data_IF_406539154009
#
_entry.id   IF_406539154009
#
_cell.length_a   1.000
_cell.length_b   1.000
_cell.length_c   1.000
_cell.angle_alpha   90.00
_cell.angle_beta   90.00
_cell.angle_gamma   90.00
#
_symmetry.space_group_name_H-M   'P 1'
#
loop_
_entity.id
_entity.type
_entity.pdbx_description
1 polymer ?
#
# COMPACT_ATOMS: atom_id res chain seq x y z
N UNK A 1 14.95 12.29 14.82
CA UNK A 1 14.58 12.60 13.41
C UNK A 1 13.48 13.40 13.94
N UNK A 2 13.28 14.72 13.69
CA UNK A 2 11.78 15.55 14.12
C UNK A 2 10.81 15.10 13.05
N UNK A 3 9.52 15.75 13.82
CA UNK A 3 8.56 15.63 12.31
C UNK A 3 8.30 16.23 11.31
N UNK A 4 8.87 17.67 11.47
CA UNK A 4 9.31 18.09 10.11
C UNK A 4 10.40 18.10 9.76
N UNK A 5 10.95 17.17 10.04
CA UNK A 5 11.99 16.27 9.09
C UNK A 5 11.56 15.19 8.09
N UNK A 6 10.58 14.59 8.92
CA UNK A 6 10.17 13.30 8.62
C UNK A 6 8.61 13.92 7.25
N UNK A 7 8.13 15.26 7.85
CA UNK A 7 7.13 15.13 7.01
C UNK A 7 7.56 16.77 6.14
N UNK A 8 8.45 16.21 5.56
CA UNK A 8 9.74 17.57 4.97
C UNK A 8 8.78 18.34 3.63
N UNK A 9 7.76 17.46 3.38
CA UNK A 9 7.18 17.88 2.17
C UNK A 9 5.42 18.00 2.24
N UNK A 10 5.37 19.09 1.71
CA UNK A 10 3.62 19.31 1.44
C UNK A 10 3.24 17.91 1.12
N UNK A 11 1.53 17.97 1.33
CA UNK A 11 0.75 17.06 1.07
C UNK A 11 0.36 16.72 -0.43
N UNK A 12 0.28 17.90 -1.31
CA UNK A 12 0.24 17.71 -2.30
C UNK A 12 1.37 17.07 -3.33
N UNK A 13 2.39 16.35 -2.57
CA UNK A 13 3.49 15.10 -3.46
C UNK A 13 3.02 13.79 -2.69
N UNK A 14 1.90 14.28 -2.00
CA UNK A 14 1.27 12.10 -1.97
C UNK A 14 0.19 12.17 -2.43
N UNK A 15 -0.60 11.24 -1.63
CA UNK A 15 -2.05 10.94 -2.48
C UNK A 15 -3.61 11.75 -2.12
N UNK A 16 -2.93 11.86 -0.71
CA UNK A 16 -4.05 12.86 0.06
C UNK A 16 -3.56 14.28 0.11
N UNK A 17 -3.55 15.26 -0.91
CA UNK A 17 -3.14 16.60 -0.79
C UNK A 17 -3.88 17.48 0.35
N UNK A 18 -4.94 17.22 0.72
CA UNK A 18 -5.91 17.97 1.47
C UNK A 18 -6.44 16.80 2.31
N UNK A 19 -5.95 16.31 3.71
CA UNK A 19 -7.12 15.16 3.85
C UNK A 19 -8.60 15.86 4.76
N UNK A 20 -8.29 17.28 5.28
CA UNK A 20 -9.80 17.89 5.73
C UNK A 20 -10.89 17.94 4.67
N UNK A 21 -9.99 18.80 3.69
CA UNK A 21 -11.04 18.51 2.67
C UNK A 21 -11.83 17.55 2.52
N UNK A 22 -10.97 16.42 2.25
CA UNK A 22 -11.40 15.39 1.77
C UNK A 22 -12.26 14.19 2.39
N UNK A 23 -11.64 14.62 4.05
CA UNK A 23 -13.09 13.89 4.94
C UNK A 23 -14.38 14.44 4.90
N UNK A 24 -14.57 15.90 4.06
CA UNK A 24 -15.64 16.69 4.52
C UNK A 24 -16.49 16.53 3.50
N UNK A 25 -15.69 16.15 2.62
CA UNK A 25 -16.58 15.71 0.87
C UNK A 25 -16.54 14.39 0.87
N UNK A 26 -16.21 13.34 1.52
CA UNK A 26 -16.45 11.82 2.17
C UNK A 26 -17.84 11.79 2.70
N UNK A 27 -17.62 12.77 3.71
CA UNK A 27 -18.98 12.43 5.20
C UNK A 27 -20.38 13.33 3.85
N UNK A 28 -20.22 14.10 3.14
CA UNK A 28 -21.64 14.91 2.54
C UNK A 28 -21.80 13.67 1.36
N UNK A 29 -21.06 12.82 0.92
CA UNK A 29 -21.34 12.49 -0.54
C UNK A 29 -21.14 10.96 -0.58
N UNK A 30 -20.27 10.35 0.88
CA UNK A 30 -20.08 8.49 0.42
C UNK A 30 -20.31 8.24 1.72
N UNK A 31 -21.69 8.67 2.33
CA UNK A 31 -22.05 8.02 3.44
C UNK A 31 -21.41 6.54 4.02
N UNK A 32 -22.63 5.64 3.01
CA UNK A 32 -22.00 4.04 3.10
C UNK A 32 -20.79 3.66 3.16
N UNK A 33 -19.73 4.53 2.50
CA UNK A 33 -18.35 4.04 2.52
C UNK A 33 -17.48 4.36 3.73
N UNK A 34 -17.84 6.14 4.17
CA UNK A 34 -17.84 6.20 5.25
C UNK A 34 -18.15 5.54 6.28
N UNK A 35 -19.32 4.75 6.44
CA UNK A 35 -19.63 4.17 7.18
C UNK A 35 -18.71 3.00 7.67
N UNK A 36 -18.67 1.71 6.47
CA UNK A 36 -17.68 0.85 6.11
C UNK A 36 -16.79 0.75 6.83
N UNK A 37 -16.07 2.29 6.58
CA UNK A 37 -14.54 2.56 6.78
C UNK A 37 -14.66 2.70 8.33
N UNK A 38 -15.40 3.81 9.07
CA UNK A 38 -15.27 3.66 10.44
C UNK A 38 -16.02 2.00 11.10
N UNK A 39 -16.58 1.15 11.14
CA UNK A 39 -17.24 0.19 11.09
C UNK A 39 -15.31 -0.66 11.18
N UNK A 40 -14.82 -1.10 10.46
CA UNK A 40 -13.36 -1.59 10.18
C UNK A 40 -12.43 -1.04 10.75
N UNK A 41 -12.18 0.09 11.18
CA UNK A 41 -11.88 0.73 12.27
C UNK A 41 -12.00 0.29 13.81
N UNK A 42 -13.44 0.53 13.84
CA UNK A 42 -13.43 0.02 14.98
C UNK A 42 -13.58 -1.20 15.48
N UNK A 43 -13.81 -2.22 14.74
CA UNK A 43 -13.43 -3.89 14.74
C UNK A 43 -11.81 -3.58 14.99
N UNK A 44 -11.13 -3.01 14.18
CA UNK A 44 -9.21 -3.41 14.00
C UNK A 44 -8.82 -2.82 15.84
N UNK A 45 -9.62 -1.77 16.11
CA UNK A 45 -9.49 -1.52 17.52
C UNK A 45 -9.14 -2.51 17.93
N UNK A 46 -10.46 -3.32 18.10
CA UNK A 46 -10.53 -3.74 19.24
C UNK A 46 -10.26 -5.52 18.75
N UNK A 47 -9.07 -5.82 18.03
CA UNK A 47 -8.22 -6.71 17.25
C UNK A 47 -9.37 -7.65 16.95
N UNK A 48 -9.84 -6.91 15.80
CA UNK A 48 -11.13 -8.02 15.09
C UNK A 48 -10.73 -7.76 13.41
N UNK A 49 -10.75 -8.50 12.59
CA UNK A 49 -9.83 -8.19 11.33
C UNK A 49 -10.75 -9.01 10.43
N UNK A 50 -11.79 -8.38 9.07
CA UNK A 50 -12.22 -8.65 7.82
C UNK A 50 -11.57 -7.97 7.13
N UNK A 51 -11.38 -8.72 5.69
CA UNK A 51 -11.02 -8.37 4.91
C UNK A 51 -12.14 -8.08 3.71
N UNK A 52 -13.05 -7.14 3.93
CA UNK A 52 -13.91 -6.71 3.04
C UNK A 52 -13.95 -5.44 2.49
N UNK A 53 -12.65 -4.78 1.94
CA UNK A 53 -12.70 -3.66 1.78
C UNK A 53 -12.44 -4.19 -0.04
N UNK A 54 -12.93 -2.54 -0.72
CA UNK A 54 -12.93 -2.69 -1.82
C UNK A 54 -11.25 -3.20 -2.80
N UNK A 55 -10.26 -2.67 -1.85
CA UNK A 55 -8.63 -2.70 -2.84
C UNK A 55 -8.25 -4.06 -1.92
N UNK A 56 -8.86 -4.94 -0.93
CA UNK A 56 -8.69 -6.16 -0.29
C UNK A 56 -7.83 -7.53 -1.63
N UNK A 57 -7.08 -7.87 -1.61
CA UNK A 57 -6.92 -9.07 -2.91
C UNK A 57 -7.32 -10.04 -2.61
N UNK A 58 -7.37 -10.54 -1.05
CA UNK A 58 -7.70 -11.49 -0.81
C UNK A 58 -8.94 -11.32 0.48
N UNK A 59 -10.03 -11.54 0.17
CA UNK A 59 -11.73 -11.25 0.82
C UNK A 59 -11.94 -12.44 1.68
N UNK A 60 -12.17 -12.07 3.10
CA UNK A 60 -12.63 -12.86 4.16
C UNK A 60 -14.40 -12.95 4.47
N UNK A 61 -15.03 -13.67 4.93
CA UNK A 61 -16.16 -13.74 5.28
C UNK A 61 -16.61 -14.13 6.38
N UNK A 62 -15.54 -14.28 7.05
CA UNK A 62 -15.96 -14.56 8.72
C UNK A 62 -14.58 -13.81 9.45
N UNK A 63 -14.65 -12.61 10.52
CA UNK A 63 -13.80 -11.66 11.50
C UNK A 63 -13.20 -12.99 12.28
N UNK A 64 -12.01 -12.44 12.48
CA UNK A 64 -11.07 -12.82 12.96
C UNK A 64 -10.46 -12.28 14.24
N UNK A 65 -10.61 -12.65 15.75
CA UNK A 65 -10.74 -12.07 16.64
C UNK A 65 -8.99 -12.63 17.91
N UNK A 66 -8.88 -11.13 18.09
CA UNK A 66 -7.82 -11.68 19.34
C UNK A 66 -7.78 -11.16 20.22
N UNK A 67 -8.09 -12.18 21.38
CA UNK A 67 -8.63 -11.18 22.75
C UNK A 67 -7.22 -11.48 23.57
N UNK A 68 -6.62 -11.10 23.31
CA UNK A 68 -5.33 -11.15 23.51
C UNK A 68 -4.46 -10.69 23.21
N UNK A 69 -3.23 -11.13 22.92
CA UNK A 69 -2.12 -10.83 21.53
C UNK A 69 -2.30 -11.26 21.06
N UNK A 70 -1.93 -10.31 19.64
CA UNK A 70 -2.05 -10.71 18.31
C UNK A 70 -0.99 -11.58 17.78
N UNK A 71 -1.64 -12.96 17.03
CA UNK A 71 -0.88 -13.50 16.18
C UNK A 71 -0.55 -13.36 15.06
N UNK A 72 0.37 -12.38 14.68
CA UNK A 72 0.79 -12.24 13.23
C UNK A 72 1.48 -13.27 12.33
N UNK A 73 1.24 -14.64 12.69
CA UNK A 73 1.72 -15.46 12.00
C UNK A 73 0.38 -16.67 11.60
N UNK A 74 -0.80 -16.05 12.64
CA UNK A 74 -1.91 -16.95 12.61
C UNK A 74 -2.82 -17.42 11.42
N UNK A 75 -2.94 -18.78 10.64
CA UNK A 75 -3.56 -19.06 9.70
C UNK A 75 -4.22 -20.06 9.84
N UNK A 76 -5.35 -19.99 9.50
CA UNK A 76 -6.90 -20.33 10.01
C UNK A 76 -7.09 -21.12 8.58
N UNK A 77 -7.55 -22.37 8.85
CA UNK A 77 -7.78 -23.49 7.78
C UNK A 77 -6.27 -24.26 7.27
N UNK A 78 -5.07 -23.27 7.63
CA UNK A 78 -3.79 -23.96 6.77
C UNK A 78 -3.70 -23.05 5.58
N UNK A 79 -4.54 -22.12 5.16
CA UNK A 79 -4.10 -21.38 3.87
C UNK A 79 -3.15 -20.21 4.68
N UNK A 80 -2.11 -20.45 3.82
CA UNK A 80 -1.58 -19.18 4.07
C UNK A 80 -1.83 -17.51 3.34
N UNK A 81 -2.59 -17.94 2.36
CA UNK A 81 -3.21 -16.09 2.27
C UNK A 81 -3.85 -15.50 3.38
N UNK A 82 -4.50 -15.93 3.86
CA UNK A 82 -4.99 -14.94 5.47
C UNK A 82 -3.79 -14.35 6.22
N UNK A 83 -2.58 -14.70 6.26
CA UNK A 83 -1.42 -14.17 7.16
C UNK A 83 -0.70 -13.34 6.58
N UNK A 84 -0.70 -13.41 4.51
CA UNK A 84 -0.74 -12.82 3.79
C UNK A 84 -1.25 -11.53 3.00
N UNK A 85 -2.52 -11.13 3.55
CA UNK A 85 -3.32 -10.41 3.54
C UNK A 85 -3.44 -9.67 4.59
N UNK A 86 -3.25 -10.10 5.67
CA UNK A 86 -3.18 -9.67 7.22
C UNK A 86 -1.83 -9.08 7.21
N UNK A 87 -0.53 -9.35 6.62
CA UNK A 87 0.80 -8.95 7.25
C UNK A 87 0.70 -7.46 5.88
N UNK A 88 -0.59 -7.08 4.89
CA UNK A 88 -0.11 -6.11 4.14
C UNK A 88 -0.69 -4.91 5.13
N UNK A 89 -1.20 -4.94 5.93
CA UNK A 89 -1.99 -3.75 7.23
C UNK A 89 -2.62 -2.88 6.36
N UNK A 90 -3.65 -2.90 5.51
CA UNK A 90 -4.35 -1.85 4.44
C UNK A 90 -5.46 -1.82 5.45
N UNK A 91 -5.54 -2.38 6.51
CA UNK A 91 -6.41 -1.53 7.70
C UNK A 91 -5.71 -0.32 8.34
N UNK A 92 -4.92 -0.27 8.23
CA UNK A 92 -4.22 1.17 8.82
C UNK A 92 -4.80 2.34 8.46
N UNK A 93 -4.99 2.22 6.97
CA UNK A 93 -5.32 3.44 6.17
C UNK A 93 -7.02 4.07 6.80
N UNK A 94 -7.33 2.48 6.92
CA UNK A 94 -9.24 2.85 7.11
C UNK A 94 -8.91 3.89 8.80
N UNK A 95 -7.81 3.22 9.56
CA UNK A 95 -7.93 4.13 10.98
C UNK A 95 -7.47 5.29 10.77
N UNK A 96 -6.61 5.69 9.94
CA UNK A 96 -6.12 7.03 9.32
C UNK A 96 -7.35 7.94 8.79
N UNK A 97 -8.46 7.04 7.78
CA UNK A 97 -9.40 7.98 7.54
C UNK A 97 -10.12 7.77 8.31
N UNK A 98 -10.74 7.14 9.45
CA UNK A 98 -11.20 7.29 10.78
C UNK A 98 -11.01 8.51 11.40
N UNK A 99 -9.80 8.30 11.90
CA UNK A 99 -9.25 9.52 12.75
C UNK A 99 -9.52 11.41 11.88
N UNK A 100 -9.54 11.01 10.24
CA UNK A 100 -9.72 12.56 9.76
C UNK A 100 -10.95 12.38 9.72
N UNK A 101 -11.70 11.59 9.67
CA UNK A 101 -13.61 11.74 9.31
C UNK A 101 -14.05 11.78 10.71
N UNK A 102 -13.27 11.84 11.98
CA UNK A 102 -14.03 11.82 13.42
C UNK A 102 -13.35 12.80 14.13
N UNK A 103 -11.96 12.61 14.27
CA UNK A 103 -11.15 13.27 15.23
C UNK A 103 -10.72 12.22 16.50
N UNK A 104 -11.21 10.94 16.68
CA UNK A 104 -11.36 10.52 17.88
C UNK A 104 -10.26 10.11 17.41
N UNK A 105 -9.30 10.08 18.91
CA UNK A 105 -7.81 9.83 19.36
C UNK A 105 -7.53 8.00 19.58
N UNK A 106 -8.98 7.14 19.02
CA UNK A 106 -8.70 5.63 19.44
C UNK A 106 -7.98 5.33 18.19
N UNK A 107 -8.36 5.91 17.24
CA UNK A 107 -7.85 5.50 15.98
C UNK A 107 -6.01 5.37 16.02
N UNK A 108 -5.97 6.53 16.42
CA UNK A 108 -4.71 6.50 16.25
C UNK A 108 -3.86 6.04 17.37
N UNK A 109 -4.09 5.61 18.62
CA UNK A 109 -3.63 4.79 19.49
C UNK A 109 -4.02 3.47 19.21
N UNK A 110 -5.14 2.91 18.41
CA UNK A 110 -5.30 1.43 17.61
C UNK A 110 -3.89 1.35 16.52
N UNK A 111 -3.83 2.05 15.80
CA UNK A 111 -2.48 2.54 14.96
C UNK A 111 -1.50 2.22 15.60
N UNK A 112 -1.03 3.42 16.44
CA UNK A 112 0.45 2.95 17.13
C UNK A 112 0.23 1.70 18.04
N UNK A 113 -0.73 1.31 18.80
CA UNK A 113 -0.27 0.02 19.29
C UNK A 113 -0.01 -1.32 17.78
N UNK A 114 -0.78 -1.27 17.37
CA UNK A 114 -0.70 -2.43 15.88
C UNK A 114 0.65 -2.09 16.13
N UNK A 115 0.78 -1.04 15.25
CA UNK A 115 2.01 -1.12 14.77
C UNK A 115 3.58 -1.32 15.12
N UNK A 116 3.58 -1.11 16.21
CA UNK A 116 4.46 -1.37 17.44
C UNK A 116 4.83 -2.46 17.99
N UNK A 117 3.24 -3.32 17.98
CA UNK A 117 3.14 -4.52 18.35
C UNK A 117 4.07 -5.52 17.23
N UNK A 118 3.66 -4.81 15.91
CA UNK A 118 4.06 -5.89 14.76
C UNK A 118 5.65 -5.31 14.57
N UNK A 119 6.18 -4.04 14.93
CA UNK A 119 7.84 -4.01 14.71
C UNK A 119 8.22 -4.70 15.84
N UNK A 120 8.09 -4.98 17.10
CA UNK A 120 8.73 -5.66 18.03
C UNK A 120 8.68 -6.90 17.96
N UNK A 121 7.04 -7.79 17.70
CA UNK A 121 7.12 -9.12 17.81
C UNK A 121 7.86 -10.12 16.32
N UNK A 122 7.50 -9.40 15.37
CA UNK A 122 7.75 -9.75 13.37
C UNK A 122 9.03 -9.45 13.53
N UNK A 123 10.01 -9.74 13.50
CA UNK A 123 11.70 -9.49 12.87
C UNK A 123 11.95 -10.20 11.14
N UNK A 124 12.82 -9.41 10.93
CA UNK A 124 12.80 -10.34 9.48
C UNK A 124 14.05 -11.34 9.64
N UNK A 125 13.96 -12.80 9.29
CA UNK A 125 14.53 -14.01 9.72
C UNK A 125 14.03 -14.94 8.65
N UNK A 126 14.26 -16.16 8.88
CA UNK A 126 14.12 -17.31 8.22
C UNK A 126 12.80 -17.87 8.46
N UNK A 127 11.79 -17.67 9.54
CA UNK A 127 10.64 -17.75 9.66
C UNK A 127 9.64 -17.17 9.33
N UNK A 128 9.85 -15.95 9.37
CA UNK A 128 9.16 -14.28 8.93
C UNK A 128 9.29 -14.45 7.42
N UNK A 129 10.07 -15.02 6.82
CA UNK A 129 10.77 -14.68 5.25
C UNK A 129 9.72 -15.39 3.80
N UNK A 130 9.00 -16.06 4.29
CA UNK A 130 7.92 -16.61 3.96
C UNK A 130 6.65 -16.50 3.81
N UNK A 131 6.28 -15.89 4.96
CA UNK A 131 5.02 -15.42 5.82
C UNK A 131 4.77 -13.71 5.44
N UNK A 132 5.06 -13.21 7.47
CA UNK A 132 5.05 -11.81 6.78
C UNK A 132 5.57 -10.92 6.00
N UNK A 133 6.78 -11.45 5.56
CA UNK A 133 8.25 -11.06 5.50
C UNK A 133 8.38 -11.24 3.77
N UNK A 134 7.10 -12.02 3.21
CA UNK A 134 7.39 -12.79 1.75
C UNK A 134 7.63 -11.15 1.39
N UNK A 135 8.11 -11.09 -0.59
CA UNK A 135 8.63 -10.28 -0.32
C UNK A 135 7.08 -8.92 -1.06
N UNK A 136 6.03 -10.18 -1.76
CA UNK A 136 5.15 -9.11 -2.19
C UNK A 136 4.42 -8.17 -1.08
N UNK A 137 4.09 -9.00 0.29
CA UNK A 137 3.79 -8.32 1.46
C UNK A 137 4.58 -7.33 1.83
N UNK A 138 5.84 -7.32 1.61
CA UNK A 138 7.00 -6.41 1.94
C UNK A 138 7.02 -5.19 1.44
N UNK A 139 6.01 -5.55 0.20
CA UNK A 139 6.11 -4.07 -0.81
C UNK A 139 4.33 -3.49 -1.14
N UNK A 140 4.06 -4.06 -0.45
CA UNK A 140 2.59 -3.95 -0.36
C UNK A 140 2.27 -2.97 1.29
N UNK A 141 3.01 -3.97 2.62
CA UNK A 141 2.72 -3.06 3.62
C UNK A 141 3.53 -1.85 3.32
N UNK A 142 4.92 -2.06 2.90
CA UNK A 142 5.39 -0.52 3.04
C UNK A 142 5.07 0.96 1.81
N UNK A 143 4.35 0.50 1.03
CA UNK A 143 3.23 1.49 0.43
C UNK A 143 1.96 1.60 1.93
N UNK A 144 1.74 0.68 1.98
CA UNK A 144 0.20 0.52 3.01
C UNK A 144 1.01 1.87 3.99
N UNK A 145 2.07 1.43 4.56
CA UNK A 145 2.45 1.92 6.18
C UNK A 145 2.66 3.69 5.45
N UNK A 146 3.41 3.76 4.47
CA UNK A 146 3.47 4.71 3.99
C UNK A 146 2.29 6.07 3.90
N UNK A 147 1.44 5.62 3.29
CA UNK A 147 -0.01 6.17 3.09
C UNK A 147 -0.62 6.51 4.51
N UNK A 148 -0.75 5.24 4.79
CA UNK A 148 -1.18 5.15 6.97
C UNK A 148 -0.84 6.53 7.78
N UNK A 149 0.51 6.75 7.46
CA UNK A 149 1.26 7.58 8.79
C UNK A 149 1.20 9.21 7.93
N UNK A 150 0.53 9.41 6.92
CA UNK A 150 0.59 11.00 6.53
C UNK A 150 -1.06 11.14 7.09
N UNK A 151 -1.81 10.24 7.22
CA UNK A 151 -3.24 10.38 7.80
C UNK A 151 -2.89 11.17 9.40
N UNK A 152 -1.66 10.59 9.98
CA UNK A 152 -1.71 10.49 11.66
C UNK A 152 -0.69 12.27 12.16
N UNK A 153 -0.18 12.86 10.42
CA UNK A 153 0.80 13.89 10.69
C UNK A 153 0.26 14.57 11.80
N UNK A 154 -0.84 15.16 12.08
CA UNK A 154 -1.48 16.14 13.18
C UNK A 154 -1.52 16.01 14.26
N UNK A 155 -1.32 14.35 14.77
CA UNK A 155 -1.68 13.92 15.80
C UNK A 155 -1.06 14.21 16.93
N UNK A 156 -1.07 14.62 18.21
CA UNK A 156 0.36 15.08 19.53
C UNK A 156 0.63 13.53 19.75
N UNK A 157 0.31 12.73 19.34
CA UNK A 157 0.56 10.88 19.52
C UNK A 157 1.70 10.75 18.99
N UNK A 158 1.85 11.13 17.25
CA UNK A 158 3.02 10.81 16.48
C UNK A 158 4.05 11.61 16.90
N UNK A 159 5.14 10.94 17.89
CA UNK A 159 6.21 11.11 18.43
C UNK A 159 7.61 10.92 17.51
N UNK A 160 8.88 11.73 18.01
CA UNK A 160 9.92 11.70 17.46
C UNK A 160 10.86 10.05 17.40
N UNK A 161 10.31 9.86 18.60
CA UNK A 161 10.91 8.35 18.75
C UNK A 161 10.28 7.35 18.10
N UNK A 162 8.91 7.55 18.27
CA UNK A 162 8.09 6.36 17.13
C UNK A 162 8.64 6.50 15.50
N UNK A 163 8.67 8.05 15.29
CA UNK A 163 8.91 8.23 13.79
C UNK A 163 10.55 7.52 13.45
N UNK A 164 11.66 7.74 14.43
CA UNK A 164 12.53 7.58 14.41
C UNK A 164 12.71 5.75 14.15
N UNK A 165 11.82 4.91 15.22
CA UNK A 165 11.89 3.54 15.10
C UNK A 165 10.88 3.04 13.70
N UNK A 166 9.89 4.07 12.85
CA UNK A 166 8.96 3.14 11.96
C UNK A 166 9.57 3.79 10.51
N UNK A 167 10.56 4.79 10.35
CA UNK A 167 11.86 4.74 9.33
C UNK A 167 12.93 3.64 9.48
N UNK A 168 12.99 3.37 10.25
CA UNK A 168 14.51 2.25 10.48
C UNK A 168 13.47 1.04 9.92
N UNK A 169 12.50 0.56 10.50
CA UNK A 169 11.64 -0.90 10.11
C UNK A 169 11.28 -0.64 8.36
N UNK A 170 11.07 0.40 8.21
CA UNK A 170 10.57 0.66 6.42
C UNK A 170 11.77 0.75 5.79
N UNK A 171 13.41 1.14 6.18
CA UNK A 171 14.61 0.65 5.87
C UNK A 171 14.88 -0.83 5.70
N UNK A 172 14.66 -1.43 6.29
CA UNK A 172 14.50 -2.86 6.55
C UNK A 172 14.14 -3.45 5.39
N UNK A 173 12.46 -2.64 5.29
CA UNK A 173 11.49 -3.48 3.91
C UNK A 173 12.26 -3.43 2.60
N UNK A 174 13.12 -1.67 2.30
CA UNK A 174 13.63 -1.25 1.70
C UNK A 174 15.03 -2.52 1.47
N UNK A 175 15.90 -2.43 2.52
CA UNK A 175 17.00 -3.47 2.37
C UNK A 175 16.36 -4.83 1.44
N UNK A 176 15.41 -5.44 2.11
CA UNK A 176 14.84 -6.65 1.60
C UNK A 176 14.22 -6.54 -0.23
N UNK A 177 13.71 -5.31 -0.66
CA UNK A 177 13.06 -5.02 -1.57
C UNK A 177 14.53 -4.56 -2.88
N UNK A 178 15.00 -4.38 -2.08
CA UNK A 178 16.56 -3.93 -3.12
C UNK A 178 17.79 -5.46 -2.89
N UNK A 179 17.43 -6.13 -2.29
CA UNK A 179 18.70 -7.30 -1.93
C UNK A 179 18.16 -8.23 -2.55
N UNK A 180 16.67 -8.76 -2.38
CA UNK A 180 15.89 -9.63 -3.33
C UNK A 180 14.63 -9.55 -4.11
N UNK A 181 14.37 -8.30 -4.76
CA UNK A 181 13.88 -7.58 -5.77
C UNK A 181 14.77 -8.00 -7.16
N UNK A 182 14.96 -8.86 -7.71
CA UNK A 182 16.13 -8.50 -9.05
C UNK A 182 15.05 -9.17 -10.40
N UNK A 183 16.09 -8.95 -11.42
CA UNK A 183 15.55 -9.01 -12.57
C UNK A 183 14.79 -10.26 -13.08
N UNK A 184 15.46 -11.73 -12.47
CA UNK A 184 14.15 -12.59 -12.53
C UNK A 184 13.08 -12.83 -12.37
N UNK A 185 12.36 -11.73 -12.34
CA UNK A 185 10.48 -11.81 -11.90
C UNK A 185 10.15 -10.33 -12.90
N UNK A 186 10.56 -10.30 -13.88
CA UNK A 186 9.92 -9.19 -14.74
C UNK A 186 8.51 -9.16 -15.43
N UNK A 187 8.56 -10.72 -15.56
CA UNK A 187 7.58 -11.21 -16.42
C UNK A 187 6.21 -11.33 -15.07
N UNK A 188 6.66 -11.22 -13.69
CA UNK A 188 5.28 -11.49 -12.54
C UNK A 188 4.37 -10.07 -12.34
N UNK A 189 3.54 -9.79 -12.14
CA UNK A 189 3.09 -8.85 -11.48
C UNK A 189 3.35 -8.50 -10.33
N UNK A 190 4.14 -9.20 -9.41
CA UNK A 190 4.69 -9.27 -8.03
C UNK A 190 5.67 -8.17 -8.27
N UNK A 191 6.59 -8.48 -9.68
CA UNK A 191 7.78 -7.35 -9.85
C UNK A 191 7.07 -5.77 -9.85
N UNK A 192 6.19 -5.30 -10.38
CA UNK A 192 5.25 -4.12 -10.19
C UNK A 192 4.85 -3.88 -9.06
N UNK A 193 4.42 -4.71 -8.27
CA UNK A 193 4.01 -4.58 -6.82
C UNK A 193 5.10 -3.94 -5.89
N UNK A 194 5.97 -5.29 -5.84
CA UNK A 194 7.25 -5.13 -5.35
C UNK A 194 7.60 -3.77 -5.00
N UNK A 195 7.98 -3.29 -6.58
CA UNK A 195 8.79 -1.95 -6.73
C UNK A 195 8.08 -1.25 -6.76
N UNK A 196 6.71 -0.65 -7.02
CA UNK A 196 5.74 0.22 -6.66
C UNK A 196 6.15 0.47 -5.24
N UNK A 197 5.68 -0.46 -4.07
CA UNK A 197 5.87 -0.19 -2.53
C UNK A 197 7.79 0.34 -2.26
N UNK A 198 8.52 -0.21 -2.84
CA UNK A 198 9.98 0.48 -2.89
C UNK A 198 10.08 1.92 -3.09
N UNK A 199 9.15 1.95 -4.48
CA UNK A 199 9.01 3.87 -5.05
C UNK A 199 8.16 4.95 -4.10
N UNK A 200 7.15 4.17 -3.18
CA UNK A 200 6.43 4.77 -2.65
C UNK A 200 7.34 5.17 -0.92
N UNK A 201 7.70 3.96 -0.59
CA UNK A 201 8.69 4.19 0.53
C UNK A 201 9.88 5.06 0.41
N UNK A 202 10.39 5.13 -0.66
CA UNK A 202 11.42 6.02 -1.14
C UNK A 202 11.08 7.73 -0.96
N UNK A 203 9.95 7.56 -1.65
CA UNK A 203 9.03 9.15 -1.44
C UNK A 203 8.48 9.55 -0.25
N UNK A 204 8.36 8.23 0.57
CA UNK A 204 7.82 8.68 1.87
C UNK A 204 8.81 8.87 2.55
N UNK A 205 9.65 8.66 2.67
CA UNK A 205 10.94 8.91 3.69
C UNK A 205 11.49 10.43 4.02
N UNK A 206 12.06 11.10 4.50
CA UNK A 206 12.82 12.34 4.07
C UNK A 206 13.80 11.66 2.95
N UNK A 207 13.51 12.71 2.07
CA UNK A 207 14.49 13.02 0.63
C UNK A 207 15.96 12.94 1.12
N UNK A 208 16.93 12.21 0.36
CA UNK A 208 18.24 12.28 0.65
C UNK A 208 18.75 11.32 -0.43
N UNK A 209 20.21 11.42 -0.84
CA UNK A 209 20.77 10.14 -1.91
C UNK A 209 20.46 9.63 -1.94
N UNK A 210 20.82 8.77 -0.64
CA UNK A 210 19.67 7.45 -0.57
C UNK A 210 18.25 7.10 -0.96
N UNK A 211 17.76 7.79 -0.71
CA UNK A 211 15.88 7.47 -1.06
C UNK A 211 16.37 7.94 -2.62
N UNK A 212 16.95 8.48 -3.17
CA UNK A 212 16.90 9.10 -4.41
C UNK A 212 17.15 7.79 -5.41
N UNK A 213 18.37 7.42 -4.66
CA UNK A 213 19.09 5.89 -5.55
C UNK A 213 17.48 4.70 -5.55
N UNK A 214 17.15 4.99 -4.15
CA UNK A 214 15.88 3.56 -4.13
C UNK A 214 14.32 3.84 -5.12
N UNK A 215 14.01 5.49 -5.30
CA UNK A 215 13.34 5.65 -6.49
C UNK A 215 13.89 5.25 -7.58
N UNK A 216 15.12 5.48 -8.07
CA UNK A 216 15.42 5.15 -9.06
C UNK A 216 15.98 3.75 -9.51
N UNK A 217 15.82 2.80 -8.89
CA UNK A 217 16.24 1.49 -8.64
C UNK A 217 14.57 1.26 -9.00
N UNK A 218 13.49 1.22 -8.24
CA UNK A 218 12.46 0.72 -8.21
C UNK A 218 11.37 1.51 -10.13
N UNK A 219 12.05 2.67 -10.08
CA UNK A 219 11.34 2.76 -11.51
C UNK A 219 11.87 2.32 -12.19
N UNK A 220 13.37 1.83 -12.83
CA UNK A 220 14.45 1.01 -13.72
C UNK A 220 13.49 -0.02 -13.89
N UNK A 221 13.08 -0.85 -12.97
CA UNK A 221 12.84 -2.28 -12.59
C UNK A 221 11.06 -2.41 -12.93
N UNK A 222 10.43 -1.13 -12.76
CA UNK A 222 9.17 -1.20 -12.83
C UNK A 222 8.80 -0.56 -14.43
N UNK A 223 9.73 0.31 -15.28
CA UNK A 223 9.53 0.37 -16.48
C UNK A 223 10.18 -0.92 -17.55
N UNK A 224 11.52 -1.54 -16.99
CA UNK A 224 11.92 -3.07 -17.68
C UNK A 224 10.44 -3.97 -17.42
N UNK A 225 9.95 -4.04 -16.50
CA UNK A 225 8.77 -4.94 -16.42
C UNK A 225 7.45 -4.80 -17.12
N UNK A 226 7.40 -3.41 -17.27
CA UNK A 226 6.04 -2.84 -18.47
C UNK A 226 6.54 -3.12 -19.50
N UNK A 227 7.39 -3.27 -20.15
CA UNK A 227 7.84 -3.86 -21.66
C UNK A 227 7.89 -5.56 -22.03
N UNK A 228 7.67 -5.90 -21.03
CA UNK A 228 7.36 -7.61 -20.97
C UNK A 228 5.94 -7.86 -20.59
N UNK A 229 5.05 -6.89 -19.63
CA UNK A 229 4.44 -7.55 -18.86
C UNK A 229 3.26 -6.95 -20.23
N UNK A 230 3.07 -5.64 -20.42
CA UNK A 230 2.01 -5.01 -21.47
C UNK A 230 2.09 -5.31 -22.71
N UNK A 231 0.99 -5.79 -23.48
CA UNK A 231 1.31 -5.99 -24.89
C UNK A 231 0.72 -4.45 -25.20
N UNK A 232 0.74 -5.05 -27.31
CA UNK A 232 -0.01 -3.50 -27.77
C UNK A 232 -0.95 -3.34 -27.60
N UNK A 233 -2.03 -4.24 -27.37
CA UNK A 233 -3.53 -4.39 -27.21
C UNK A 233 -3.53 -3.65 -25.77
N UNK A 234 -3.12 -3.33 -24.63
CA UNK A 234 -3.12 -3.40 -23.54
C UNK A 234 -3.63 -3.95 -22.70
N UNK A 235 -3.41 -5.29 -23.26
CA UNK A 235 -3.83 -6.98 -21.59
C UNK A 235 -2.06 -7.17 -21.49
N UNK A 236 -2.23 -7.36 -20.30
CA UNK A 236 -1.61 -7.35 -19.05
C UNK A 236 -0.90 -9.16 -19.57
N UNK A 237 0.21 -9.59 -19.58
CA UNK A 237 0.64 -10.78 -20.15
C UNK A 237 0.04 -12.28 -19.39
N UNK A 238 -0.62 -11.90 -18.21
CA UNK A 238 -0.95 -13.16 -17.38
C UNK A 238 -2.63 -12.92 -17.71
N UNK A 239 -3.28 -12.27 -18.54
CA UNK A 239 -4.19 -12.78 -18.77
C UNK A 239 -5.54 -12.83 -17.67
N UNK A 240 -5.28 -12.30 -16.50
CA UNK A 240 -6.42 -12.08 -15.74
C UNK A 240 -6.64 -10.54 -15.29
N UNK A 241 -8.30 -10.62 -15.22
CA UNK A 241 -9.01 -9.23 -15.26
C UNK A 241 -7.92 -8.54 -13.58
N UNK A 242 -8.22 -9.57 -12.88
CA UNK A 242 -7.34 -9.26 -11.65
C UNK A 242 -6.21 -8.42 -11.68
N UNK A 243 -5.40 -9.91 -12.32
CA UNK A 243 -3.60 -8.88 -12.45
C UNK A 243 -3.61 -7.84 -13.33
N UNK A 244 -4.24 -7.80 -14.17
CA UNK A 244 -4.19 -6.47 -15.27
C UNK A 244 -4.50 -5.21 -14.03
N UNK A 245 -5.79 -5.32 -13.54
CA UNK A 245 -5.97 -4.12 -12.53
C UNK A 245 -5.11 -3.76 -11.89
N UNK A 246 -4.32 -4.99 -11.39
CA UNK A 246 -3.31 -4.60 -9.95
C UNK A 246 -2.32 -4.12 -10.34
N UNK A 247 -1.88 -4.10 -11.61
CA UNK A 247 -0.40 -3.47 -12.39
C UNK A 247 -0.74 -2.23 -12.54
N UNK A 248 -2.45 -2.47 -12.63
CA UNK A 248 -2.38 -0.99 -13.82
C UNK A 248 -3.05 0.33 -12.60
N UNK A 249 -3.45 0.12 -11.60
CA UNK A 249 -3.33 0.29 -10.34
C UNK A 249 -2.03 1.00 -9.54
N UNK A 250 -0.79 -0.14 -9.74
CA UNK A 250 0.34 0.47 -9.16
C UNK A 250 1.47 1.41 -10.23
N UNK A 251 0.56 0.84 -11.54
CA UNK A 251 1.36 1.65 -12.28
C UNK A 251 0.65 3.51 -12.14
N UNK A 252 -0.97 3.77 -12.08
CA UNK A 252 -1.09 4.39 -11.86
C UNK A 252 -0.09 5.38 -10.44
N UNK A 253 -0.54 5.15 -9.47
CA UNK A 253 -0.14 5.20 -8.30
C UNK A 253 1.47 5.71 -8.52
N UNK A 254 2.04 4.90 -9.29
CA UNK A 254 3.55 5.84 -9.42
C UNK A 254 3.26 7.14 -10.29
N UNK A 255 3.09 6.61 -11.50
CA UNK A 255 3.03 7.81 -12.08
C UNK A 255 2.53 9.19 -11.42
N UNK A 256 1.27 9.10 -10.69
CA UNK A 256 0.89 9.75 -10.27
C UNK A 256 1.95 10.77 -8.78
N UNK A 257 2.57 9.95 -8.14
CA UNK A 257 3.67 10.26 -7.32
C UNK A 257 4.31 10.63 -8.18
N UNK A 258 5.28 10.16 -8.87
CA UNK A 258 6.38 10.49 -9.72
C UNK A 258 5.95 12.35 -9.65
N UNK A 259 4.71 12.12 -10.99
CA UNK A 259 4.37 13.49 -11.18
C UNK A 259 4.51 14.48 -10.18
N UNK A 260 3.77 14.54 -8.98
CA UNK A 260 3.64 15.26 -7.61
C UNK A 260 4.90 16.09 -7.26
N UNK A 261 5.95 14.89 -7.36
CA UNK A 261 7.28 15.14 -7.00
C UNK A 261 8.16 15.33 -8.05
N UNK A 262 7.90 16.17 -9.11
CA UNK A 262 8.71 16.65 -10.44
C UNK A 262 9.61 15.40 -11.19
N UNK A 263 9.32 14.21 -10.72
CA UNK A 263 10.46 13.11 -11.64
C UNK A 263 9.39 12.96 -12.83
N UNK A 264 10.52 13.02 -14.16
CA UNK A 264 10.35 13.02 -15.11
C UNK A 264 10.22 10.84 -15.24
N UNK A 265 9.01 10.97 -16.16
CA UNK A 265 9.06 9.28 -16.43
C UNK A 265 9.40 9.06 -17.79
N UNK A 266 9.60 7.49 -18.37
CA UNK A 266 9.72 7.07 -19.41
C UNK A 266 8.29 7.53 -20.14
N UNK A 267 8.17 7.90 -21.58
CA UNK A 267 6.82 8.41 -21.96
C UNK A 267 6.26 6.88 -22.40
N UNK A 268 7.19 5.88 -22.67
CA UNK A 268 6.42 4.75 -22.72
C UNK A 268 5.79 4.22 -21.49
N UNK A 269 6.34 4.14 -20.52
CA UNK A 269 5.43 3.98 -19.13
C UNK A 269 4.30 4.83 -19.36
N UNK A 270 3.86 5.90 -19.60
CA UNK A 270 2.12 6.88 -19.72
C UNK A 270 2.03 5.76 -20.94
N UNK A 271 2.36 5.39 -21.90
CA UNK A 271 1.55 4.89 -22.52
C UNK A 271 1.19 3.76 -22.39
N UNK A 272 1.97 3.07 -21.93
CA UNK A 272 1.52 1.21 -21.42
C UNK A 272 0.15 2.01 -20.72
N UNK A 273 -0.13 2.57 -19.75
CA UNK A 273 -1.06 2.84 -18.53
C UNK A 273 -1.96 3.06 -19.29
N UNK A 274 -1.93 4.30 -20.27
CA UNK A 274 -3.29 4.37 -21.48
C UNK A 274 -3.88 3.45 -21.82
N UNK A 275 -2.93 2.47 -22.33
CA UNK A 275 -3.28 1.01 -23.75
C UNK A 275 -4.05 -0.02 -22.34
N UNK A 276 -3.81 0.24 -21.19
CA UNK A 276 -4.37 -0.65 -20.35
C UNK A 276 -5.67 0.13 -19.45
N UNK A 277 -5.89 0.84 -19.54
CA UNK A 277 -7.35 1.59 -19.44
C UNK A 277 -8.21 1.38 -20.73
N UNK A 278 -7.71 1.83 -21.83
CA UNK A 278 -8.54 1.23 -23.05
C UNK A 278 -9.12 -0.69 -22.75
N UNK A 279 -7.77 -1.25 -22.60
CA UNK A 279 -8.32 -2.67 -22.36
C UNK A 279 -9.69 -2.93 -21.88
N UNK A 280 -9.42 -2.38 -20.57
CA UNK A 280 -10.39 -2.07 -19.27
C UNK A 280 -12.02 -1.96 -20.22
N UNK A 281 -12.02 -1.35 -21.06
CA UNK A 281 -13.38 -0.89 -21.62
C UNK A 281 -13.25 -2.02 -22.90
N UNK A 282 -12.82 -2.60 -22.87
CA UNK A 282 -12.91 -3.81 -24.16
C UNK A 282 -14.02 -5.10 -23.68
N UNK A 283 -14.50 -5.23 -22.42
CA UNK A 283 -14.98 -7.02 -21.95
C UNK A 283 -16.52 -5.89 -22.28
N UNK A 284 -16.46 -4.85 -21.46
CA UNK A 284 -18.09 -3.77 -21.71
C UNK A 284 -18.37 -3.89 -23.19
N UNK A 285 -17.82 -3.68 -24.25
CA UNK A 285 -18.30 -3.86 -25.69
C UNK A 285 -19.17 -5.14 -26.37
N UNK A 286 -17.89 -6.17 -25.55
CA UNK A 286 -18.09 -7.55 -25.95
C UNK A 286 -19.78 -8.22 -25.42
N UNK A 287 -19.86 -7.35 -24.62
CA UNK A 287 -21.24 -8.12 -23.42
C UNK A 287 -22.24 -8.04 -24.02
N UNK A 288 -22.29 -6.17 -24.51
CA UNK A 288 -23.15 -5.41 -25.13
C UNK A 288 -23.48 -6.19 -26.75
N UNK A 289 -22.77 -6.61 -27.59
CA UNK A 289 -22.90 -7.02 -29.22
C UNK A 289 -23.43 -8.84 -28.85
N UNK A 290 -23.62 -9.29 -27.61
CA UNK A 290 -23.87 -10.66 -27.50
C UNK A 290 -25.01 -10.95 -26.84
N UNK A 291 -25.44 -9.86 -26.57
CA UNK A 291 -26.99 -9.74 -25.64
C UNK A 291 -28.23 -9.93 -26.00
#
# INVERSE_FOLDING_TARGET
>A
MTLDQYFDRPDSCYFVPDPGKLAAYCRENWEEDVNHILRIADEVCENTFLFDLSWDMERTYEPVTFPEDIDWSFTPSGDPEFVWQFNRDRYFICLGQAWRLTGDEKYVKGFLRLINDWMDRVPLNEKTGTGPWRMLETGLRGETWTKAIRYFKDSSLITEDFLERFAACLRLHVQRLVEKGGDARLQSNWCVLENSGLFEIAMGLPQTEETGRWAALALKRIQESVKVQVYEDGSQWEQSPMYHNEVYHCLCCVIYLAKANGIRLDPAMEDAVHRMALANELPDAIITESG
#
